data_IF_012342274005
#
_entry.id   IF_012342274005
#
_cell.length_a   1.000
_cell.length_b   1.000
_cell.length_c   1.000
_cell.angle_alpha   90.00
_cell.angle_beta   90.00
_cell.angle_gamma   90.00
#
_symmetry.space_group_name_H-M   'P 1'
#
loop_
_entity.id
_entity.type
_entity.pdbx_description
1 polymer ?
#
# COMPACT_ATOMS: atom_id res chain seq x y z
N UNK A 1 -0.34 34.36 34.42
CA UNK A 1 -1.18 33.41 33.73
C UNK A 1 -1.40 33.48 32.40
N UNK A 2 -0.77 32.17 31.71
CA UNK A 2 -0.15 32.71 30.12
C UNK A 2 -1.03 31.17 29.88
N UNK A 3 -2.27 31.45 29.32
CA UNK A 3 -3.15 30.69 28.43
C UNK A 3 -2.26 29.98 26.84
N UNK A 4 -1.72 28.74 26.92
CA UNK A 4 -1.74 28.05 25.97
C UNK A 4 -2.62 28.11 24.77
N UNK A 5 -2.39 28.50 23.56
CA UNK A 5 -3.88 28.47 23.21
C UNK A 5 -3.27 26.58 22.61
N UNK A 6 -4.55 26.25 22.73
CA UNK A 6 -5.14 25.23 22.81
C UNK A 6 -5.04 24.64 20.87
N UNK A 7 -4.09 23.97 20.93
CA UNK A 7 -4.41 23.45 19.60
C UNK A 7 -4.92 21.99 19.78
N UNK A 8 -6.36 21.76 18.83
CA UNK A 8 -7.04 20.27 18.47
C UNK A 8 -6.03 19.43 18.19
N UNK A 9 -4.98 19.16 18.32
CA UNK A 9 -3.58 18.27 17.64
C UNK A 9 -3.44 17.72 18.96
N UNK A 10 -3.23 18.62 20.26
CA UNK A 10 -2.35 18.50 21.09
C UNK A 10 -2.48 17.14 22.45
N UNK A 11 -3.13 15.98 21.58
CA UNK A 11 -3.89 14.83 22.35
C UNK A 11 -3.68 13.67 21.22
N UNK A 12 -3.88 13.94 20.00
CA UNK A 12 -3.29 12.76 18.71
C UNK A 12 -2.41 12.02 18.83
N UNK A 13 -2.47 11.04 19.32
CA UNK A 13 -1.05 10.08 19.88
C UNK A 13 -0.32 9.38 18.32
N UNK A 14 -1.73 9.13 17.44
CA UNK A 14 -1.47 8.13 15.96
C UNK A 14 -2.58 8.72 15.12
N UNK A 15 -2.10 8.32 14.11
CA UNK A 15 -3.10 8.86 12.47
C UNK A 15 -4.23 8.05 12.36
N UNK A 16 -4.20 6.62 12.82
CA UNK A 16 -5.77 6.35 13.18
C UNK A 16 -6.88 6.95 14.15
N UNK A 17 -8.24 7.28 12.95
CA UNK A 17 -9.32 6.65 13.58
C UNK A 17 -10.04 5.51 14.40
N UNK A 18 -10.49 5.80 15.38
CA UNK A 18 -11.26 7.58 16.48
C UNK A 18 -9.79 8.00 16.82
N UNK A 19 -9.62 9.62 16.82
CA UNK A 19 -8.10 9.98 17.84
C UNK A 19 -8.18 9.92 18.86
N UNK A 20 -9.15 10.11 19.66
CA UNK A 20 -9.02 9.39 20.84
C UNK A 20 -8.63 8.22 21.58
N UNK A 21 -8.67 7.53 20.30
CA UNK A 21 -8.57 5.99 20.75
C UNK A 21 -6.82 5.75 21.33
N UNK A 22 -6.70 4.79 22.30
CA UNK A 22 -5.19 4.55 22.79
C UNK A 22 -4.64 3.47 22.33
N UNK A 23 -3.48 3.77 21.33
CA UNK A 23 -2.90 2.92 20.61
C UNK A 23 -1.59 2.49 21.41
N UNK A 24 -1.71 1.21 22.36
CA UNK A 24 -0.36 1.42 23.12
C UNK A 24 0.92 0.86 22.29
N UNK A 25 2.60 1.63 22.37
CA UNK A 25 3.47 0.83 21.83
C UNK A 25 3.16 1.69 20.38
N UNK A 26 1.99 2.55 20.16
CA UNK A 26 2.71 3.26 18.33
C UNK A 26 3.82 3.92 18.61
N UNK A 27 4.07 3.42 17.23
CA UNK A 27 5.46 3.99 16.82
C UNK A 27 5.38 4.66 14.90
N UNK A 28 5.77 5.34 14.87
CA UNK A 28 5.78 5.29 12.89
C UNK A 28 6.69 4.87 12.65
N UNK A 29 5.78 4.30 11.08
CA UNK A 29 7.15 3.82 10.06
C UNK A 29 8.26 4.83 10.04
N UNK A 30 9.24 3.96 10.08
CA UNK A 30 10.26 4.84 9.60
C UNK A 30 10.65 4.67 8.45
N UNK A 31 10.01 3.95 7.64
CA UNK A 31 10.49 3.45 6.14
C UNK A 31 9.17 4.46 5.21
N UNK A 32 10.08 5.27 4.51
CA UNK A 32 8.73 6.09 3.80
C UNK A 32 7.97 5.71 2.84
N UNK A 33 6.69 5.64 2.80
CA UNK A 33 5.51 5.59 2.00
C UNK A 33 5.91 5.42 0.69
N UNK A 34 7.19 6.11 0.01
CA UNK A 34 6.51 5.68 -1.29
C UNK A 34 8.23 4.48 -1.75
N UNK A 35 8.04 4.16 -0.32
CA UNK A 35 9.64 3.43 -0.76
C UNK A 35 8.73 2.13 -0.63
N UNK A 36 8.40 1.83 -0.06
CA UNK A 36 7.12 0.73 0.02
C UNK A 36 6.07 -0.13 -1.14
N UNK A 37 5.72 1.74 -1.03
CA UNK A 37 5.11 1.51 -2.49
C UNK A 37 5.91 1.07 -4.21
N UNK A 38 6.96 1.39 -4.37
CA UNK A 38 7.90 1.04 -5.28
C UNK A 38 8.07 -0.32 -5.20
N UNK A 39 8.59 -0.83 -3.86
CA UNK A 39 8.72 -2.11 -3.64
C UNK A 39 7.64 -3.17 -4.04
N UNK A 40 6.57 -2.86 -3.26
CA UNK A 40 5.37 -3.62 -3.81
C UNK A 40 5.07 -3.54 -5.28
N UNK A 41 4.64 -2.46 -6.02
CA UNK A 41 4.58 -2.57 -7.34
C UNK A 41 5.99 -2.82 -8.02
N UNK A 42 6.63 -3.16 -7.66
CA UNK A 42 7.89 -3.88 -8.61
C UNK A 42 7.61 -5.21 -8.16
N UNK A 43 7.35 -6.04 -7.21
CA UNK A 43 7.51 -7.25 -7.01
C UNK A 43 6.07 -7.57 -7.56
N UNK A 44 5.11 -7.16 -7.56
CA UNK A 44 3.84 -7.87 -8.39
C UNK A 44 3.42 -7.54 -10.05
N UNK A 45 4.44 -6.27 -10.59
CA UNK A 45 4.81 -6.15 -11.58
C UNK A 45 5.64 -7.19 -12.28
N UNK A 46 6.59 -7.56 -11.67
CA UNK A 46 7.08 -8.66 -11.93
C UNK A 46 7.05 -10.08 -11.95
N UNK A 47 6.39 -10.34 -11.16
CA UNK A 47 4.99 -11.52 -10.78
C UNK A 47 4.19 -11.31 -11.88
N UNK A 48 3.34 -10.57 -12.26
CA UNK A 48 2.30 -10.53 -12.93
C UNK A 48 2.92 -10.46 -14.38
N UNK A 49 4.33 -10.23 -14.89
CA UNK A 49 4.73 -10.10 -16.48
C UNK A 49 5.54 -11.69 -16.57
N UNK A 50 5.76 -12.68 -15.29
CA UNK A 50 6.43 -13.80 -15.73
C UNK A 50 5.13 -13.95 -15.87
N UNK A 51 4.04 -14.34 -15.58
CA UNK A 51 2.78 -14.75 -15.31
C UNK A 51 2.03 -14.97 -16.77
N UNK A 52 2.20 -13.29 -17.07
CA UNK A 52 1.47 -13.73 -18.51
C UNK A 52 2.79 -13.52 -19.38
N UNK A 53 3.64 -13.67 -19.28
CA UNK A 53 4.71 -14.11 -20.48
C UNK A 53 4.76 -15.49 -20.61
N UNK A 54 4.70 -16.54 -19.94
CA UNK A 54 4.24 -17.97 -19.49
C UNK A 54 3.02 -18.91 -20.16
N UNK A 55 1.76 -17.21 -19.51
CA UNK A 55 0.94 -17.94 -19.98
C UNK A 55 0.52 -17.70 -21.75
N UNK A 56 1.43 -16.76 -22.20
CA UNK A 56 1.20 -16.26 -23.86
C UNK A 56 2.04 -17.50 -24.33
N UNK A 57 3.42 -17.89 -23.69
CA UNK A 57 4.06 -18.92 -24.47
C UNK A 57 3.27 -20.32 -24.03
N UNK A 58 2.44 -20.91 -23.32
CA UNK A 58 1.59 -22.01 -22.94
C UNK A 58 0.74 -21.59 -24.34
N UNK A 59 0.06 -20.83 -24.25
CA UNK A 59 -1.04 -20.39 -25.12
C UNK A 59 -1.21 -19.04 -26.11
N UNK A 60 -0.21 -19.32 -27.52
CA UNK A 60 -0.27 -17.95 -28.19
C UNK A 60 -2.01 -16.98 -28.61
N UNK A 61 -2.66 -17.96 -28.39
CA UNK A 61 -4.20 -17.47 -28.82
C UNK A 61 -5.06 -16.79 -28.04
N UNK A 62 -4.35 -16.70 -26.77
CA UNK A 62 -5.58 -15.80 -25.74
C UNK A 62 -5.19 -14.57 -26.33
N UNK A 63 -6.64 -14.05 -25.85
CA UNK A 63 -7.18 -12.78 -26.49
C UNK A 63 -6.28 -12.12 -25.16
N UNK A 64 -6.50 -10.36 -25.16
CA UNK A 64 -6.19 -9.43 -24.24
C UNK A 64 -6.87 -9.48 -23.02
N UNK A 65 -8.37 -10.07 -23.44
CA UNK A 65 -9.41 -10.05 -22.15
C UNK A 65 -8.52 -10.68 -21.54
N UNK A 66 -7.99 -12.08 -22.00
CA UNK A 66 -8.16 -13.55 -21.21
C UNK A 66 -6.50 -13.39 -20.51
N UNK A 67 -5.46 -12.11 -20.56
CA UNK A 67 -4.65 -12.13 -20.09
C UNK A 67 -5.18 -10.77 -19.58
N UNK A 68 -5.67 -9.88 -19.00
CA UNK A 68 -6.09 -8.93 -17.98
C UNK A 68 -6.59 -9.67 -17.47
N UNK A 69 -7.25 -10.62 -17.45
CA UNK A 69 -7.68 -11.85 -16.47
C UNK A 69 -7.64 -12.60 -15.30
N UNK A 70 -6.23 -13.04 -16.07
CA UNK A 70 -4.35 -13.30 -15.30
C UNK A 70 -4.13 -12.38 -14.95
N UNK A 71 -3.92 -11.06 -15.46
CA UNK A 71 -3.03 -10.28 -14.41
C UNK A 71 -4.09 -10.19 -13.25
N UNK A 72 -5.12 -9.60 -13.21
CA UNK A 72 -6.28 -9.57 -12.11
C UNK A 72 -5.88 -10.68 -10.95
N UNK A 73 -6.11 -12.01 -11.14
CA UNK A 73 -5.43 -13.23 -9.96
C UNK A 73 -4.39 -13.08 -9.31
#
# INVERSE_FOLDING_TARGET
MSSTPYSPLDGISHPYYPPDATVPFYTANTTPLLTILLSFAGLISLFVLICLTFSRYANPKLQQSDLAVIAWF
#
